data_IF_942261264064
#
_entry.id   IF_942261264064
#
_cell.length_a   1.000
_cell.length_b   1.000
_cell.length_c   1.000
_cell.angle_alpha   90.00
_cell.angle_beta   90.00
_cell.angle_gamma   90.00
#
_symmetry.space_group_name_H-M   'P 1'
#
loop_
_entity.id
_entity.type
_entity.pdbx_description
1 polymer ?
#
# COMPACT_ATOMS: atom_id res chain seq x y z
N UNK A 1 -23.15 8.60 8.41
CA UNK A 1 -22.93 9.56 6.62
C UNK A 1 -21.85 11.08 7.22
N UNK A 2 -20.84 10.75 7.40
CA UNK A 2 -19.24 12.02 6.76
C UNK A 2 -19.60 12.62 6.06
N UNK A 3 -19.46 14.35 6.04
CA UNK A 3 -19.55 15.10 5.30
C UNK A 3 -18.82 14.58 3.96
N UNK A 4 -19.03 15.14 2.51
CA UNK A 4 -18.20 14.97 1.49
C UNK A 4 -17.15 16.00 0.98
N UNK A 5 -16.99 16.90 1.93
CA UNK A 5 -15.79 17.85 2.20
C UNK A 5 -14.97 17.58 3.02
N UNK A 6 -15.18 16.70 4.37
CA UNK A 6 -14.04 15.68 5.47
C UNK A 6 -13.44 14.89 4.35
N UNK A 7 -13.74 14.32 3.26
CA UNK A 7 -13.10 13.34 3.07
C UNK A 7 -11.99 13.51 1.89
N UNK A 8 -12.81 14.63 1.04
CA UNK A 8 -12.08 15.79 -0.10
C UNK A 8 -10.49 15.87 0.71
N UNK A 9 -10.58 16.71 1.95
CA UNK A 9 -9.82 17.61 2.95
C UNK A 9 -9.22 16.70 3.26
N UNK A 10 -9.43 14.94 3.55
CA UNK A 10 -8.36 13.97 3.92
C UNK A 10 -7.86 13.39 2.88
N UNK A 11 -7.97 13.34 1.67
CA UNK A 11 -7.65 13.12 0.00
C UNK A 11 -6.47 14.09 0.02
N UNK A 12 -6.92 15.15 -0.04
CA UNK A 12 -5.73 16.57 -0.16
C UNK A 12 -4.91 16.06 1.23
N UNK A 13 -5.37 15.94 1.94
CA UNK A 13 -3.73 16.13 3.11
C UNK A 13 -2.66 14.74 3.09
N UNK A 14 -3.76 13.62 2.57
CA UNK A 14 -2.71 12.21 2.78
C UNK A 14 -1.97 12.48 1.21
N UNK A 15 -2.54 13.60 -0.01
CA UNK A 15 -2.21 13.82 -1.02
C UNK A 15 -0.93 14.62 -1.12
N UNK A 16 -0.65 15.21 -0.04
CA UNK A 16 0.82 16.55 0.09
C UNK A 16 1.91 15.60 0.75
N UNK A 17 1.21 14.22 1.33
CA UNK A 17 2.73 13.26 1.54
C UNK A 17 3.27 12.31 0.52
N UNK A 18 2.93 12.24 -0.66
CA UNK A 18 2.91 11.52 -2.10
C UNK A 18 4.22 11.48 -1.85
N UNK A 19 5.85 11.51 -1.31
CA UNK A 19 7.20 11.21 -1.47
C UNK A 19 6.97 9.68 -1.51
N UNK A 20 7.99 9.28 -2.80
CA UNK A 20 8.90 8.38 -2.51
C UNK A 20 9.87 8.10 -1.49
N UNK A 21 10.10 8.90 -0.45
CA UNK A 21 10.95 7.98 1.02
C UNK A 21 10.38 7.10 1.45
N UNK A 22 9.70 6.31 1.22
CA UNK A 22 9.55 4.90 1.55
C UNK A 22 10.10 3.84 1.20
N UNK A 23 10.68 4.55 -0.23
CA UNK A 23 11.76 3.86 -1.11
C UNK A 23 13.46 3.85 -0.46
N UNK A 24 13.33 4.55 0.31
CA UNK A 24 14.63 5.02 0.77
C UNK A 24 15.24 3.67 1.77
N UNK A 25 16.33 2.98 1.47
CA UNK A 25 16.70 1.96 2.28
C UNK A 25 15.62 0.52 2.30
N UNK A 26 14.47 0.41 1.23
CA UNK A 26 13.78 -0.63 1.05
C UNK A 26 14.38 -1.21 -0.26
N UNK A 27 16.05 -1.80 0.11
CA UNK A 27 16.65 -2.41 -1.20
C UNK A 27 16.12 -2.97 -2.07
N UNK A 28 15.56 -4.37 -1.23
CA UNK A 28 14.84 -5.59 -2.68
C UNK A 28 13.97 -4.77 -3.28
N UNK A 29 13.64 -4.36 -2.99
CA UNK A 29 12.75 -3.37 -4.12
C UNK A 29 13.34 -2.13 -5.00
N UNK A 30 14.29 -1.64 -4.82
CA UNK A 30 14.89 -0.92 -5.53
C UNK A 30 15.77 -1.44 -6.60
N UNK A 31 16.55 -2.64 -5.92
CA UNK A 31 17.46 -3.67 -6.45
C UNK A 31 16.54 -4.45 -7.68
N UNK A 32 14.78 -4.86 -7.10
CA UNK A 32 14.18 -5.18 -8.56
C UNK A 32 13.35 -4.61 -9.49
N UNK A 33 13.38 -2.85 -9.23
CA UNK A 33 12.94 -2.47 -10.30
C UNK A 33 14.00 -1.70 -11.01
N UNK A 34 15.66 -1.41 -10.53
CA UNK A 34 16.84 -1.93 -11.85
C UNK A 34 16.55 -2.83 -12.44
N UNK A 35 16.87 -4.11 -12.04
CA UNK A 35 16.97 -5.08 -13.04
C UNK A 35 15.90 -5.17 -13.79
N UNK A 36 14.53 -5.44 -13.74
CA UNK A 36 13.26 -5.01 -14.54
C UNK A 36 13.75 -4.05 -15.64
N UNK A 37 14.55 -2.70 -15.40
CA UNK A 37 14.41 -1.78 -15.96
C UNK A 37 15.49 -1.59 -17.00
N UNK A 38 16.40 -2.65 -16.90
CA UNK A 38 17.20 -3.16 -17.63
C UNK A 38 17.32 -4.60 -18.78
N UNK A 39 16.34 -5.07 -18.03
CA UNK A 39 15.45 -6.09 -19.31
C UNK A 39 14.71 -5.95 -20.87
N UNK A 40 14.88 -6.10 -21.92
CA UNK A 40 14.05 -5.77 -22.68
C UNK A 40 12.35 -5.75 -22.69
N UNK A 41 11.94 -5.42 -23.45
CA UNK A 41 10.69 -4.80 -23.11
C UNK A 41 9.50 -5.80 -23.13
N UNK A 42 9.94 -6.82 -24.13
CA UNK A 42 9.39 -7.86 -24.53
C UNK A 42 9.56 -9.21 -23.36
N UNK A 43 10.12 -9.24 -22.57
CA UNK A 43 10.49 -10.49 -21.53
C UNK A 43 9.94 -10.81 -20.80
N UNK A 44 8.87 -9.65 -20.33
CA UNK A 44 7.75 -10.28 -18.90
C UNK A 44 6.53 -9.47 -19.14
N UNK A 45 5.09 -9.70 -19.45
CA UNK A 45 4.14 -9.11 -19.17
C UNK A 45 3.16 -9.19 -17.90
N UNK A 46 4.15 -9.58 -17.14
CA UNK A 46 3.79 -9.67 -15.73
C UNK A 46 3.75 -8.40 -14.88
N UNK A 47 2.92 -8.25 -13.76
CA UNK A 47 2.57 -7.13 -13.44
C UNK A 47 3.90 -6.75 -12.25
N UNK A 48 4.53 -5.60 -12.02
CA UNK A 48 5.55 -5.29 -11.10
C UNK A 48 4.70 -4.96 -9.77
N UNK A 49 4.11 -4.21 -9.97
CA UNK A 49 3.50 -3.34 -8.56
C UNK A 49 1.97 -3.16 -9.02
N UNK A 50 1.67 -3.10 -8.21
CA UNK A 50 -0.22 -3.42 -8.07
C UNK A 50 -0.32 -2.43 -6.98
N UNK A 51 -0.72 -1.23 -7.21
CA UNK A 51 -1.41 -0.07 -5.81
C UNK A 51 -2.67 -0.35 -5.59
N UNK A 52 -3.03 -0.64 -4.61
CA UNK A 52 -4.57 -1.27 -4.34
C UNK A 52 -4.93 -0.08 -3.15
N UNK A 53 -6.07 0.37 -3.60
CA UNK A 53 -6.87 1.85 -3.26
C UNK A 53 -6.03 2.91 -2.73
N UNK A 54 -6.29 3.94 -1.77
CA UNK A 54 -5.72 4.62 -1.25
C UNK A 54 -5.32 6.10 -1.81
N UNK A 55 -6.43 6.16 -3.13
CA UNK A 55 -6.38 8.11 -3.75
C UNK A 55 -6.12 6.98 -5.37
N UNK A 56 -5.10 8.08 -5.75
CA UNK A 56 -5.13 8.49 -7.51
C UNK A 56 -4.09 7.79 -8.07
N UNK A 57 -3.48 6.52 -7.90
CA UNK A 57 -2.74 5.73 -8.29
C UNK A 57 -1.03 6.91 -7.91
N UNK A 58 -0.89 7.74 -7.47
CA UNK A 58 0.15 8.37 -6.95
C UNK A 58 1.50 7.89 -7.05
N UNK A 59 1.97 6.15 -6.44
CA UNK A 59 2.92 5.82 -5.86
C UNK A 59 3.02 5.08 -7.30
N UNK A 60 2.01 4.67 -8.38
CA UNK A 60 2.37 4.14 -9.59
C UNK A 60 3.17 5.65 -10.71
N UNK A 61 2.41 6.57 -10.52
CA UNK A 61 3.38 7.80 -10.95
C UNK A 61 4.32 7.89 -10.87
N UNK A 62 4.50 8.11 -9.24
CA UNK A 62 5.77 8.28 -8.96
C UNK A 62 7.04 7.13 -9.20
N UNK A 63 6.56 6.03 -9.36
CA UNK A 63 7.21 4.88 -9.58
C UNK A 63 7.61 4.92 -11.04
N UNK A 64 6.59 5.14 -12.10
CA UNK A 64 6.68 5.16 -13.49
C UNK A 64 8.02 6.19 -13.84
N UNK A 65 7.73 7.46 -12.88
CA UNK A 65 8.67 8.79 -13.48
C UNK A 65 10.14 8.05 -12.78
N UNK A 66 10.40 7.62 -11.60
CA UNK A 66 11.70 7.13 -10.93
C UNK A 66 12.14 5.76 -11.94
N UNK A 67 11.14 4.95 -12.25
CA UNK A 67 12.16 3.61 -13.13
C UNK A 67 10.82 3.24 -14.17
N UNK A 68 11.13 4.34 -15.36
CA UNK A 68 10.85 4.06 -16.46
C UNK A 68 10.49 2.83 -17.23
N UNK A 69 11.40 1.99 -17.14
CA UNK A 69 11.28 0.47 -17.52
C UNK A 69 10.36 -0.30 -17.12
N UNK A 70 9.67 0.38 -15.85
CA UNK A 70 8.15 -0.38 -15.21
C UNK A 70 7.14 -0.11 -15.64
N UNK A 71 7.41 1.11 -16.79
CA UNK A 71 6.12 0.99 -17.81
C UNK A 71 5.06 -0.36 -18.18
N UNK A 72 4.15 0.06 -18.33
CA UNK A 72 3.08 -1.02 -18.20
C UNK A 72 3.11 -2.33 -17.33
N UNK A 73 3.91 -2.42 -16.16
CA UNK A 73 4.12 -3.47 -15.38
C UNK A 73 3.84 -2.55 -14.26
N UNK A 74 3.07 -1.34 -14.17
CA UNK A 74 2.62 -0.86 -12.96
C UNK A 74 0.98 -0.87 -12.89
N UNK A 75 -0.13 -1.32 -11.82
CA UNK A 75 -1.61 -1.44 -11.76
C UNK A 75 -1.89 -0.32 -10.66
N UNK A 76 -2.84 0.58 -10.87
CA UNK A 76 -3.58 0.94 -9.87
C UNK A 76 -5.09 0.62 -9.95
N UNK A 77 -5.27 -0.16 -8.53
CA UNK A 77 -6.71 -0.94 -8.44
C UNK A 77 -7.43 0.16 -7.53
N UNK A 78 -8.78 0.62 -7.48
CA UNK A 78 -9.90 0.64 -6.85
C UNK A 78 -11.00 0.92 -7.01
N UNK A 79 -12.17 0.90 -6.54
CA UNK A 79 -13.34 1.00 -6.60
C UNK A 79 -14.01 1.11 -7.88
N UNK A 80 -14.90 1.28 -8.75
CA UNK A 80 -15.40 1.09 -10.15
C UNK A 80 -15.77 3.28 -9.85
N UNK A 81 -16.21 3.50 -9.11
CA UNK A 81 -16.63 5.04 -8.74
C UNK A 81 -15.18 5.98 -8.67
N UNK A 82 -14.06 5.12 -8.35
CA UNK A 82 -13.17 5.84 -8.40
C UNK A 82 -12.56 6.01 -9.67
N UNK A 83 -12.13 4.60 -10.44
CA UNK A 83 -11.33 4.49 -11.56
C UNK A 83 -11.99 5.21 -12.55
N UNK A 84 -13.29 5.45 -13.02
CA UNK A 84 -14.33 5.39 -13.68
C UNK A 84 -14.35 7.43 -14.22
N UNK A 85 -13.68 8.10 -13.11
CA UNK A 85 -13.67 9.75 -12.45
C UNK A 85 -11.79 9.94 -12.73
N UNK A 86 -11.20 8.93 -13.05
CA UNK A 86 -10.13 8.86 -12.78
C UNK A 86 -9.35 9.30 -14.59
N UNK A 87 -9.07 10.29 -15.01
CA UNK A 87 -8.33 10.20 -16.29
C UNK A 87 -7.11 9.25 -16.73
N UNK A 88 -6.75 8.27 -18.06
CA UNK A 88 -5.74 7.77 -18.25
C UNK A 88 -4.29 8.30 -17.47
N UNK A 89 -3.69 7.27 -16.75
CA UNK A 89 -2.25 7.60 -16.23
C UNK A 89 -1.39 7.31 -17.20
N UNK A 90 -0.58 7.98 -17.57
CA UNK A 90 1.04 7.22 -19.14
C UNK A 90 1.41 6.13 -17.66
N UNK A 91 2.06 4.83 -18.99
CA UNK A 91 2.65 3.80 -18.55
C UNK A 91 1.69 3.16 -17.32
N UNK A 92 0.58 3.02 -16.52
CA UNK A 92 -0.01 2.86 -15.58
C UNK A 92 -1.56 2.04 -16.32
N UNK A 93 -1.48 0.88 -15.88
CA UNK A 93 -2.48 0.34 -15.86
C UNK A 93 -3.86 0.25 -14.81
N UNK A 94 -4.83 1.41 -14.75
CA UNK A 94 -6.24 1.43 -13.84
C UNK A 94 -6.72 0.68 -13.78
N UNK A 95 -7.46 -0.51 -13.11
CA UNK A 95 -8.41 -1.25 -13.17
C UNK A 95 -9.33 -0.85 -12.15
N UNK A 96 -10.91 -1.29 -11.99
CA UNK A 96 -11.57 -1.64 -10.90
C UNK A 96 -11.40 -3.25 -10.21
N UNK A 97 -11.28 -3.15 -8.87
CA UNK A 97 -11.19 -4.09 -7.91
C UNK A 97 -11.48 -3.74 -6.17
N UNK A 98 -12.42 -4.14 -5.95
CA UNK A 98 -12.56 -4.21 -4.58
C UNK A 98 -11.81 -5.28 -3.58
N UNK A 99 -11.55 -4.52 -2.59
CA UNK A 99 -10.81 -5.10 -1.72
C UNK A 99 -10.96 -6.49 -0.73
N UNK A 100 -12.45 -6.23 -0.67
CA UNK A 100 -13.32 -7.65 -0.55
C UNK A 100 -13.62 -9.00 -1.24
N UNK A 101 -13.15 -8.67 -2.48
CA UNK A 101 -12.96 -9.68 -4.09
C UNK A 101 -11.66 -9.99 -3.93
N UNK A 102 -11.75 -11.44 -4.35
CA UNK A 102 -10.41 -12.37 -4.55
C UNK A 102 -9.36 -11.31 -5.42
N UNK A 103 -7.79 -10.96 -5.28
CA UNK A 103 -7.50 -10.12 -6.03
C UNK A 103 -7.16 -11.23 -7.02
N UNK A 104 -7.63 -10.26 -8.48
CA UNK A 104 -7.13 -10.90 -9.77
C UNK A 104 -6.48 -10.87 -10.42
N UNK A 105 -4.95 -10.15 -10.06
CA UNK A 105 -3.69 -9.88 -10.10
C UNK A 105 -3.03 -10.89 -9.75
N UNK A 106 -2.36 -11.99 -10.56
CA UNK A 106 -1.55 -13.00 -10.14
C UNK A 106 -0.04 -12.87 -10.10
N UNK A 107 0.07 -12.99 -9.27
CA UNK A 107 1.80 -13.38 -8.58
C UNK A 107 2.69 -12.06 -9.19
N UNK A 108 1.86 -10.88 -8.96
CA UNK A 108 2.89 -9.39 -8.63
C UNK A 108 3.66 -9.56 -8.11
N UNK A 109 4.71 -8.93 -8.45
CA UNK A 109 5.63 -8.94 -7.05
C UNK A 109 5.77 -8.22 -5.88
N UNK A 110 4.98 -7.57 -6.45
CA UNK A 110 4.53 -6.00 -5.02
C UNK A 110 3.16 -6.10 -4.75
N UNK A 111 2.57 -6.21 -4.16
CA UNK A 111 0.76 -5.33 -3.83
C UNK A 111 1.09 -4.59 -2.91
N UNK A 112 0.55 -3.20 -2.91
CA UNK A 112 0.98 -2.32 -2.08
C UNK A 112 -0.12 -1.20 -1.72
N UNK A 113 -0.65 -1.20 -0.20
CA UNK A 113 -1.57 -0.68 0.34
C UNK A 113 -1.09 0.63 1.15
N UNK A 114 -1.73 2.38 1.15
CA UNK A 114 -1.08 2.86 1.59
C UNK A 114 -1.79 3.64 2.34
N UNK A 115 -2.07 3.58 3.35
CA UNK A 115 -2.88 4.22 4.58
C UNK A 115 -4.89 3.82 3.77
N UNK A 116 -4.60 2.58 3.56
CA UNK A 116 -6.24 1.76 3.36
C UNK A 116 -6.40 1.09 4.34
N UNK A 117 -5.42 0.39 4.97
CA UNK A 117 -5.94 -0.92 6.15
C UNK A 117 -6.31 -0.12 7.81
N UNK A 118 -5.70 0.71 7.59
CA UNK A 118 -6.46 2.24 9.10
C UNK A 118 -8.07 2.41 9.19
N UNK A 119 -8.45 1.94 7.79
CA UNK A 119 -9.79 2.24 7.69
C UNK A 119 -10.66 1.27 7.89
N UNK A 120 -10.16 -0.21 8.33
CA UNK A 120 -10.80 -1.47 7.89
C UNK A 120 -10.91 -1.36 9.52
N UNK A 121 -11.73 -2.59 10.28
CA UNK A 121 -11.11 -3.22 11.51
C UNK A 121 -10.62 -4.28 11.51
N UNK A 122 -10.36 -4.82 12.34
CA UNK A 122 -9.14 -6.39 12.19
C UNK A 122 -9.62 -7.43 11.39
N UNK A 123 -10.73 -7.96 11.66
CA UNK A 123 -11.13 -9.02 10.76
C UNK A 123 -11.41 -8.75 9.56
N UNK A 124 -12.04 -7.47 8.83
CA UNK A 124 -11.61 -7.25 7.56
C UNK A 124 -9.81 -6.97 6.87
N UNK A 125 -9.45 -6.62 7.52
CA UNK A 125 -7.92 -6.34 7.50
C UNK A 125 -7.77 -7.91 7.31
N UNK A 126 -7.88 -8.32 8.05
CA UNK A 126 -7.37 -10.23 7.76
C UNK A 126 -8.28 -11.07 6.39
N UNK A 127 -9.04 -10.94 6.27
CA UNK A 127 -9.89 -10.83 5.01
C UNK A 127 -9.53 -10.67 3.71
N UNK A 128 -9.13 -9.05 3.78
CA UNK A 128 -8.58 -8.40 2.36
C UNK A 128 -7.13 -8.75 2.04
N UNK A 129 -5.91 -8.96 3.33
CA UNK A 129 -4.77 -9.82 3.22
C UNK A 129 -4.55 -11.21 2.78
N UNK A 130 -5.95 -12.37 3.11
CA UNK A 130 -6.15 -13.25 2.49
C UNK A 130 -6.56 -13.04 1.17
N UNK A 131 -7.21 -12.54 0.62
CA UNK A 131 -8.10 -12.22 -0.74
C UNK A 131 -6.69 -11.83 -1.96
N UNK A 132 -5.59 -11.06 -0.95
CA UNK A 132 -4.53 -10.56 -1.90
C UNK A 132 -3.42 -11.77 -1.74
N UNK A 133 -3.49 -12.55 -1.02
CA UNK A 133 -2.64 -13.93 -0.64
C UNK A 133 -2.79 -14.97 -1.66
N UNK A 134 -4.25 -15.29 -1.85
CA UNK A 134 -5.04 -15.81 -2.42
C UNK A 134 -4.12 -16.08 -3.78
N UNK A 135 -3.75 -15.23 -4.62
CA UNK A 135 -2.99 -14.64 -5.68
C UNK A 135 -1.95 -14.35 -5.64
N UNK A 136 -0.81 -14.35 -5.02
CA UNK A 136 0.54 -14.00 -4.57
C UNK A 136 0.89 -15.12 -4.67
N UNK A 137 2.62 -15.02 -5.79
CA UNK A 137 3.77 -16.32 -5.76
C UNK A 137 4.65 -16.65 -4.57
N UNK A 138 5.38 -17.15 -4.21
CA UNK A 138 6.52 -17.37 -3.39
C UNK A 138 7.10 -16.28 -3.26
N UNK A 139 7.17 -15.35 -4.78
CA UNK A 139 8.10 -14.30 -4.84
C UNK A 139 7.53 -13.13 -4.41
N UNK A 140 6.11 -12.94 -4.02
CA UNK A 140 5.04 -11.96 -4.16
C UNK A 140 5.26 -11.05 -2.47
N UNK A 141 5.34 -10.06 -2.34
CA UNK A 141 5.24 -9.30 -0.94
C UNK A 141 4.30 -8.79 -0.86
N UNK A 142 3.23 -8.35 0.01
CA UNK A 142 2.57 -7.42 0.69
C UNK A 142 3.26 -6.21 1.24
N UNK A 143 3.64 -4.94 0.71
CA UNK A 143 3.65 -3.48 0.91
C UNK A 143 2.40 -2.76 1.30
N UNK A 144 2.55 -2.76 3.11
CA UNK A 144 1.26 -2.00 3.84
C UNK A 144 2.59 -0.65 4.39
N UNK A 145 1.95 0.24 3.82
CA UNK A 145 2.53 2.12 4.28
C UNK A 145 1.38 2.16 4.44
N UNK A 146 1.80 2.38 6.04
CA UNK A 146 1.18 3.20 7.10
C UNK A 146 1.72 3.40 8.35
N UNK A 147 1.16 4.42 9.14
CA UNK A 147 1.80 4.56 10.52
C UNK A 147 1.53 2.97 11.76
N UNK A 148 2.92 2.66 11.97
CA UNK A 148 2.93 1.64 12.79
C UNK A 148 4.13 2.31 14.37
N UNK A 149 2.69 2.36 14.93
CA UNK A 149 3.18 2.79 16.37
C UNK A 149 3.84 1.85 17.54
N UNK A 150 4.82 2.29 17.95
CA UNK A 150 5.57 1.42 18.95
C UNK A 150 4.74 0.87 20.12
N UNK A 151 4.50 -0.33 20.59
CA UNK A 151 4.02 -1.27 21.16
C UNK A 151 3.62 -0.50 23.07
N UNK A 152 5.09 0.59 23.19
CA UNK A 152 5.19 1.04 24.02
C UNK A 152 5.82 2.64 23.75
N UNK A 153 5.52 4.05 24.82
CA UNK A 153 6.36 5.25 24.53
C UNK A 153 6.19 5.56 23.11
N UNK A 154 4.74 5.69 22.76
CA UNK A 154 4.68 6.17 21.54
C UNK A 154 4.99 7.84 21.36
N UNK A 155 5.46 8.44 20.58
CA UNK A 155 5.27 9.58 20.66
C UNK A 155 4.14 10.65 21.06
N UNK A 156 4.21 11.34 21.69
CA UNK A 156 2.64 11.94 22.46
C UNK A 156 1.92 12.90 20.42
N UNK A 157 3.07 12.86 19.51
CA UNK A 157 2.37 14.02 18.38
C UNK A 157 1.91 12.62 17.47
N UNK A 158 2.28 11.54 17.45
CA UNK A 158 1.76 10.37 16.77
C UNK A 158 0.48 9.84 17.52
N UNK A 159 0.63 9.44 18.80
CA UNK A 159 -0.46 9.55 19.53
C UNK A 159 -1.81 10.39 19.79
N UNK A 160 -1.36 11.72 19.64
CA UNK A 160 -2.51 13.07 19.29
C UNK A 160 -3.41 12.59 17.83
N UNK A 161 -1.99 12.82 16.46
CA UNK A 161 -2.47 12.75 15.21
C UNK A 161 -3.99 11.11 15.57
N UNK A 162 -3.45 9.99 15.56
CA UNK A 162 -4.12 8.91 15.75
C UNK A 162 -5.48 9.30 16.53
N UNK A 163 -5.70 9.68 17.81
CA UNK A 163 -6.50 10.14 18.17
C UNK A 163 -7.41 10.92 17.57
N UNK A 164 -7.08 12.49 16.47
CA UNK A 164 -7.23 13.43 16.10
C UNK A 164 -8.40 12.48 14.66
N UNK A 165 -7.60 11.66 14.16
CA UNK A 165 -8.31 10.75 13.03
C UNK A 165 -9.15 9.77 13.20
N UNK A 166 -8.99 9.07 14.78
CA UNK A 166 -10.01 7.98 15.09
C UNK A 166 -10.98 9.23 15.06
N UNK A 167 -10.85 10.43 16.16
CA UNK A 167 -12.34 10.63 16.39
C UNK A 167 -12.97 11.91 14.91
N UNK A 168 -12.49 11.87 13.76
CA UNK A 168 -12.71 12.60 12.60
C UNK A 168 -13.04 11.47 11.55
N UNK A 169 -12.26 10.56 11.55
CA UNK A 169 -12.49 9.96 10.13
C UNK A 169 -12.86 8.25 10.79
N UNK A 170 -12.69 7.94 11.93
CA UNK A 170 -12.93 6.43 12.38
C UNK A 170 -11.48 5.26 12.03
N UNK A 171 -10.81 5.89 11.88
CA UNK A 171 -9.24 5.18 11.61
C UNK A 171 -8.44 4.62 12.45
N UNK A 172 -7.95 3.65 12.85
CA UNK A 172 -7.45 2.96 14.05
C UNK A 172 -5.52 3.08 13.34
N UNK A 173 -4.69 3.24 14.21
CA UNK A 173 -3.46 2.80 13.56
C UNK A 173 -2.95 1.76 14.78
N UNK A 174 -2.06 1.44 14.02
CA UNK A 174 -1.66 -0.45 14.84
C UNK A 174 0.02 -0.50 14.95
N UNK A 175 0.05 -0.94 15.91
CA UNK A 175 1.42 -1.55 16.26
C UNK A 175 2.26 -2.96 15.53
N UNK A 176 3.32 -2.53 15.72
CA UNK A 176 3.89 -3.80 15.14
C UNK A 176 3.38 -4.80 15.76
N UNK A 177 2.99 -5.42 17.06
CA UNK A 177 2.63 -6.68 17.24
C UNK A 177 1.48 -6.77 17.00
N UNK A 178 0.89 -5.89 16.66
CA UNK A 178 -0.96 -6.01 15.98
C UNK A 178 -0.36 -6.27 14.63
N UNK A 179 0.22 -5.83 14.00
CA UNK A 179 0.71 -6.15 12.54
C UNK A 179 0.74 -7.87 12.16
N UNK A 180 1.65 -7.79 13.38
CA UNK A 180 2.07 -9.79 13.65
C UNK A 180 1.10 -10.54 13.80
N UNK A 181 0.37 -10.35 14.52
CA UNK A 181 -1.28 -11.19 14.89
C UNK A 181 -1.76 -11.06 13.66
N UNK A 182 -2.48 -10.07 12.98
CA UNK A 182 -2.90 -9.52 11.77
C UNK A 182 -2.34 -10.40 10.59
N UNK A 183 -1.21 -10.46 10.39
CA UNK A 183 -0.27 -11.05 9.16
C UNK A 183 -0.61 -12.59 9.54
N UNK A 184 -0.54 -13.43 10.73
CA UNK A 184 -0.50 -14.41 11.00
C UNK A 184 -1.79 -15.18 10.66
N UNK A 185 -2.82 -14.32 11.34
CA UNK A 185 -3.90 -15.06 11.28
C UNK A 185 -4.91 -14.88 9.69
N UNK A 186 -3.91 -14.09 8.98
CA UNK A 186 -4.06 -14.11 7.03
C UNK A 186 -3.15 -15.42 6.86
N UNK A 187 -2.60 -15.77 7.43
CA UNK A 187 -1.56 -17.08 6.63
C UNK A 187 -0.12 -16.29 5.89
N UNK A 188 0.59 -15.40 6.62
CA UNK A 188 1.26 -14.80 6.13
C UNK A 188 2.31 -14.38 7.64
N UNK A 189 3.63 -14.07 6.73
CA UNK A 189 4.50 -13.48 7.63
C UNK A 189 5.27 -11.96 7.99
N UNK A 190 5.30 -11.37 8.90
CA UNK A 190 6.06 -10.33 8.17
C UNK A 190 7.56 -10.80 8.17
N UNK A 191 8.42 -9.88 6.77
CA UNK A 191 9.76 -10.65 6.88
C UNK A 191 10.79 -9.14 7.15
N UNK A 192 10.22 -7.98 6.83
CA UNK A 192 10.54 -6.68 8.03
C UNK A 192 9.37 -5.77 7.78
N UNK A 193 10.03 -5.02 8.61
CA UNK A 193 9.40 -3.47 8.92
C UNK A 193 10.11 -2.36 8.66
N UNK A 194 10.15 -1.54 7.54
CA UNK A 194 11.08 -0.36 7.36
C UNK A 194 10.19 0.92 7.65
N UNK A 195 11.01 1.62 8.40
CA UNK A 195 10.64 2.62 8.81
C UNK A 195 11.69 3.61 7.98
N UNK A 196 10.73 5.13 7.74
CA UNK A 196 11.36 5.85 6.48
C UNK A 196 11.52 7.48 7.53
N UNK A 197 11.14 7.68 8.06
CA UNK A 197 10.52 8.90 8.88
C UNK A 197 10.65 8.65 10.32
N UNK A 198 11.62 9.08 11.21
CA UNK A 198 11.61 8.88 12.50
C UNK A 198 10.19 9.64 13.18
N UNK A 199 10.09 11.21 12.74
CA UNK A 199 9.06 11.94 12.96
C UNK A 199 7.61 10.97 12.42
N UNK A 200 6.25 10.69 13.62
CA UNK A 200 5.17 10.38 12.81
C UNK A 200 5.48 8.69 13.01
N UNK A 201 6.24 8.19 12.75
CA UNK A 201 6.32 6.92 12.93
C UNK A 201 5.68 6.32 11.58
N UNK A 202 5.65 6.89 10.23
CA UNK A 202 5.28 5.93 8.69
C UNK A 202 6.21 4.49 8.80
N UNK A 203 5.74 3.60 8.49
CA UNK A 203 6.66 2.44 7.77
C UNK A 203 5.84 1.78 6.75
N UNK A 204 7.05 0.71 5.93
CA UNK A 204 6.36 -0.38 5.35
C UNK A 204 6.75 -1.71 6.00
N UNK A 205 5.13 -2.15 6.31
CA UNK A 205 5.60 -3.24 6.67
C UNK A 205 5.38 -4.58 5.37
N UNK A 206 6.16 -5.33 5.49
CA UNK A 206 6.45 -6.34 4.26
C UNK A 206 6.15 -7.16 5.04
N UNK A 207 5.31 -8.13 4.01
CA UNK A 207 4.49 -9.17 4.51
C UNK A 207 4.69 -10.09 3.33
N UNK A 208 5.11 -11.52 3.35
CA UNK A 208 5.40 -12.77 2.44
C UNK A 208 4.32 -13.99 2.93
N UNK A 209 3.79 -14.54 2.39
CA UNK A 209 3.75 -16.13 2.48
C UNK A 209 4.28 -16.89 3.29
N UNK A 210 3.44 -17.57 4.68
CA UNK A 210 3.87 -18.46 5.01
C UNK A 210 4.52 -19.75 4.78
#
# INVERSE_FOLDING_TARGET
>A
MTPPATVAALQAAMAASETTEWLEGLEPFNTEAQKISELPPAASKKAFFVEIGGGYGHQCINLAKKYPGLERRLIFQDLPEVVNKLPPIDGVRIMAHSLFEKQIIRGSRFYYLRQVLRNWPDDEVIKILQNIAANMSHRSRILIDDIVLPDSHAPWQATLADMLLMIGVGTKERSRKKWESLAERAGLRIEQVHSYVKAGCPAVVVLALK
#
